data_IF_382406938485
#
_entry.id   IF_382406938485
#
_cell.length_a   1.000
_cell.length_b   1.000
_cell.length_c   1.000
_cell.angle_alpha   90.00
_cell.angle_beta   90.00
_cell.angle_gamma   90.00
#
_symmetry.space_group_name_H-M   'P 1'
#
loop_
_entity.id
_entity.type
_entity.pdbx_description
1 polymer ?
#
# COMPACT_ATOMS: atom_id res chain seq x y z
N UNK A 1 -17.04 0.44 3.15
CA UNK A 1 -17.39 -0.31 1.73
C UNK A 1 -16.13 -0.42 0.99
N UNK A 2 -16.19 -2.05 0.36
CA UNK A 2 -15.00 -2.52 0.21
C UNK A 2 -14.90 -1.90 -1.41
N UNK A 3 -13.90 -1.46 -2.03
CA UNK A 3 -13.15 -0.68 -3.54
C UNK A 3 -12.49 -1.30 -3.92
N UNK A 4 -12.47 -1.19 -5.39
CA UNK A 4 -11.17 -2.60 -6.08
C UNK A 4 -10.42 -1.27 -6.74
N UNK A 5 -9.46 -0.87 -6.50
CA UNK A 5 -8.13 -0.25 -6.91
C UNK A 5 -7.33 -1.21 -7.97
N UNK A 6 -6.88 -0.81 -9.08
CA UNK A 6 -5.25 -1.00 -9.36
C UNK A 6 -4.50 -0.93 -8.77
N UNK A 7 -3.09 -1.43 -8.84
CA UNK A 7 -2.03 -0.61 -8.24
C UNK A 7 -0.93 -1.12 -9.06
N UNK A 8 0.30 -0.22 -9.71
CA UNK A 8 1.52 -0.31 -10.06
C UNK A 8 2.89 -0.20 -9.06
N UNK A 9 3.46 -0.63 -8.89
CA UNK A 9 4.81 -0.25 -8.59
C UNK A 9 5.63 -0.48 -9.26
N UNK A 10 6.67 0.36 -9.58
CA UNK A 10 8.02 0.24 -10.23
C UNK A 10 8.99 1.13 -10.12
N UNK A 11 10.40 0.56 -9.48
CA UNK A 11 11.38 1.20 -9.05
C UNK A 11 12.57 0.37 -9.79
N UNK A 12 13.75 0.78 -9.56
CA UNK A 12 15.08 -0.16 -9.98
C UNK A 12 15.34 -1.83 -9.74
N UNK A 13 14.81 -1.88 -7.97
CA UNK A 13 14.82 -3.59 -7.98
C UNK A 13 13.53 -4.16 -7.59
N UNK A 14 12.78 -3.59 -7.79
CA UNK A 14 11.44 -4.15 -7.41
C UNK A 14 10.10 -3.28 -8.48
N UNK A 15 10.02 -4.64 -9.02
CA UNK A 15 8.26 -4.52 -9.72
C UNK A 15 7.10 -4.57 -9.63
N UNK A 16 6.04 -4.24 -9.30
CA UNK A 16 4.58 -5.53 -8.94
C UNK A 16 3.71 -4.34 -9.59
N UNK A 17 2.73 -5.41 -9.99
CA UNK A 17 1.16 -4.60 -10.24
C UNK A 17 0.13 -5.58 -10.09
N UNK A 18 -0.78 -5.48 -10.08
CA UNK A 18 -1.99 -6.22 -10.10
C UNK A 18 -3.29 -5.24 -9.71
N UNK A 19 -4.20 -5.72 -8.45
CA UNK A 19 -5.36 -4.97 -8.04
C UNK A 19 -5.77 -5.28 -6.42
N UNK A 20 -6.49 -4.65 -5.71
CA UNK A 20 -6.50 -4.51 -4.10
C UNK A 20 -7.61 -4.47 -3.89
N UNK A 21 -8.56 -4.73 -3.28
CA UNK A 21 -9.57 -4.40 -2.26
C UNK A 21 -9.13 -3.61 -1.24
N UNK A 22 -9.37 -2.35 -0.93
CA UNK A 22 -9.71 -1.47 -0.10
C UNK A 22 -10.73 -0.81 0.96
N UNK A 23 -10.46 -0.84 2.01
CA UNK A 23 -11.65 -1.10 2.96
C UNK A 23 -11.19 -0.42 4.53
N UNK A 24 -12.06 1.01 4.42
CA UNK A 24 -11.87 1.12 5.77
C UNK A 24 -12.53 0.23 6.66
N UNK A 25 -11.78 0.57 8.03
CA UNK A 25 -12.01 -0.96 9.17
C UNK A 25 -11.97 0.52 10.66
N UNK A 26 -12.38 -0.25 11.29
CA UNK A 26 -12.46 -0.11 12.91
C UNK A 26 -11.38 -0.80 13.58
N UNK A 27 -10.25 -0.11 13.79
CA UNK A 27 -9.53 -0.93 14.66
C UNK A 27 -9.13 0.19 16.06
N UNK A 28 -8.90 -0.61 17.10
CA UNK A 28 -8.54 0.05 17.92
C UNK A 28 -7.07 0.55 18.97
N UNK A 29 -6.11 -0.04 17.83
CA UNK A 29 -4.59 -0.04 18.24
C UNK A 29 -4.46 1.62 18.63
N UNK A 30 -5.06 2.47 17.74
CA UNK A 30 -4.67 3.58 18.41
C UNK A 30 -6.32 4.94 18.09
N UNK A 31 -6.50 5.55 19.22
CA UNK A 31 -7.38 6.33 18.57
C UNK A 31 -7.80 7.60 17.62
N UNK A 32 -6.24 7.80 16.97
CA UNK A 32 -5.90 8.87 16.42
C UNK A 32 -5.97 8.71 15.11
N UNK A 33 -6.09 7.67 14.65
CA UNK A 33 -5.56 6.90 13.18
C UNK A 33 -6.99 6.45 12.38
N UNK A 34 -7.42 6.41 11.60
CA UNK A 34 -8.42 5.75 10.93
C UNK A 34 -7.30 4.75 10.15
N UNK A 35 -8.00 3.32 10.22
CA UNK A 35 -7.22 2.00 9.48
C UNK A 35 -7.80 1.97 8.18
N UNK A 36 -6.76 1.21 7.66
CA UNK A 36 -7.14 0.90 6.08
C UNK A 36 -6.76 -0.58 6.07
N UNK A 37 -7.86 -1.46 5.87
CA UNK A 37 -7.25 -2.71 5.02
C UNK A 37 -7.34 -3.29 3.73
N UNK A 38 -5.85 -3.33 2.97
CA UNK A 38 -5.63 -4.01 1.80
C UNK A 38 -5.72 -5.47 2.05
N UNK A 39 -6.48 -5.74 1.19
CA UNK A 39 -6.46 -7.21 0.35
C UNK A 39 -6.26 -7.34 -1.30
N UNK A 40 -4.93 -7.75 -1.49
CA UNK A 40 -4.45 -8.35 -2.43
C UNK A 40 -5.59 -9.24 -3.16
N UNK A 41 -5.59 -9.06 -4.77
CA UNK A 41 -7.11 -9.55 -5.29
C UNK A 41 -5.39 -10.28 -6.29
N UNK A 42 -4.78 -10.35 -7.02
CA UNK A 42 -3.79 -10.42 -7.66
C UNK A 42 -2.69 -9.32 -8.10
N UNK A 43 -1.59 -9.81 -8.21
CA UNK A 43 0.04 -9.02 -8.60
C UNK A 43 0.89 -9.88 -7.99
N UNK A 44 1.92 -9.88 -8.25
CA UNK A 44 3.51 -10.17 -7.92
C UNK A 44 4.28 -9.17 -7.54
N UNK A 45 4.86 -9.67 -6.67
CA UNK A 45 6.20 -8.68 -6.33
C UNK A 45 7.15 -9.60 -6.54
N UNK A 46 7.96 -8.65 -7.89
CA UNK A 46 9.17 -9.41 -8.50
C UNK A 46 10.41 -8.53 -7.75
N UNK A 47 11.90 -9.30 -7.08
CA UNK A 47 12.99 -8.49 -7.44
C UNK A 47 13.70 -8.96 -8.70
N UNK A 48 14.28 -8.02 -8.98
CA UNK A 48 15.28 -7.86 -9.68
C UNK A 48 16.38 -7.17 -9.73
N UNK A 49 17.26 -7.65 -10.49
CA UNK A 49 18.99 -7.20 -10.43
C UNK A 49 18.75 -5.79 -11.25
N UNK A 50 20.13 -5.20 -11.53
CA UNK A 50 20.17 -4.34 -11.90
C UNK A 50 19.89 -4.12 -13.39
N UNK A 51 19.72 -5.58 -13.76
CA UNK A 51 19.91 -4.99 -15.79
C UNK A 51 18.30 -5.36 -15.98
N UNK A 52 17.47 -5.90 -14.96
CA UNK A 52 16.34 -5.97 -14.92
C UNK A 52 15.73 -7.43 -15.00
N UNK A 53 16.32 -8.29 -15.17
CA UNK A 53 16.18 -10.00 -14.54
C UNK A 53 15.49 -10.20 -13.67
N UNK A 54 14.59 -10.55 -13.48
CA UNK A 54 13.88 -11.45 -12.23
C UNK A 54 14.49 -12.09 -11.71
N UNK A 55 15.14 -11.75 -10.32
CA UNK A 55 15.21 -13.00 -9.15
C UNK A 55 14.98 -14.04 -8.57
N UNK A 56 13.47 -13.20 -7.97
CA UNK A 56 12.62 -13.38 -7.33
C UNK A 56 11.27 -13.27 -7.53
N UNK A 57 10.28 -14.02 -7.26
CA UNK A 57 8.75 -13.94 -7.22
C UNK A 57 7.33 -14.65 -6.73
N UNK A 58 6.72 -13.52 -5.89
CA UNK A 58 6.03 -13.76 -4.78
C UNK A 58 4.77 -13.31 -5.46
N UNK A 59 3.94 -14.16 -5.10
CA UNK A 59 2.40 -14.32 -5.01
C UNK A 59 1.75 -13.21 -4.14
N UNK A 60 0.95 -11.89 -4.36
CA UNK A 60 0.42 -11.58 -3.37
C UNK A 60 -0.88 -11.64 -3.27
N UNK A 61 -1.41 -12.86 -3.89
CA UNK A 61 -3.15 -12.86 -4.13
C UNK A 61 -3.64 -13.24 -2.47
N UNK A 62 -4.13 -13.13 -2.27
CA UNK A 62 -5.03 -12.65 -0.87
C UNK A 62 -3.86 -12.42 0.33
N UNK A 63 -2.68 -12.07 -0.09
CA UNK A 63 -2.31 -11.86 0.99
C UNK A 63 -3.21 -10.35 1.82
N UNK A 64 -2.84 -10.26 3.03
CA UNK A 64 -3.87 -8.96 3.58
C UNK A 64 -2.94 -8.22 4.49
N UNK A 65 -2.57 -6.70 4.22
CA UNK A 65 -1.79 -5.98 4.81
C UNK A 65 -2.97 -4.81 5.68
N UNK A 66 -2.25 -3.54 6.43
CA UNK A 66 -3.12 -2.75 7.19
C UNK A 66 -2.31 -1.95 7.47
N UNK A 67 -2.83 -0.28 6.57
CA UNK A 67 -2.13 1.00 6.89
C UNK A 67 -3.01 1.76 8.17
N UNK A 68 -2.53 2.44 8.44
CA UNK A 68 -2.54 3.71 9.39
C UNK A 68 -2.71 4.97 8.54
N UNK A 69 -3.61 5.83 8.57
CA UNK A 69 -3.64 7.65 8.90
C UNK A 69 -3.99 8.00 9.84
N UNK A 70 -3.61 9.15 9.77
CA UNK A 70 -3.58 10.35 11.38
C UNK A 70 -5.29 10.85 10.93
N UNK A 71 -6.30 10.91 12.17
CA UNK A 71 -7.81 11.27 11.61
C UNK A 71 -7.76 13.00 11.55
N UNK A 72 -6.67 13.22 12.44
CA UNK A 72 -6.41 14.94 12.11
C UNK A 72 -6.70 15.70 10.44
N UNK A 73 -6.55 14.62 9.37
CA UNK A 73 -6.63 14.98 8.24
C UNK A 73 -7.79 14.28 7.32
N UNK A 74 -8.49 13.74 7.99
CA UNK A 74 -9.69 13.64 7.52
C UNK A 74 -10.83 14.57 7.29
N UNK A 75 -10.59 15.76 8.06
CA UNK A 75 -10.92 16.86 7.92
C UNK A 75 -11.16 17.70 6.79
N UNK A 76 -9.87 17.22 5.98
CA UNK A 76 -8.98 18.45 4.97
C UNK A 76 -10.42 18.10 3.89
N UNK A 77 -10.81 18.71 2.96
CA UNK A 77 -11.68 18.84 2.08
C UNK A 77 -11.08 18.00 1.11
N UNK A 78 -11.17 16.62 0.24
CA UNK A 78 -10.55 16.32 -0.68
C UNK A 78 -9.98 17.38 -2.03
N UNK A 79 -8.44 17.59 -2.20
CA UNK A 79 -8.61 18.92 -3.00
C UNK A 79 -8.92 18.62 -4.20
N UNK A 80 -9.12 17.37 -4.73
CA UNK A 80 -9.59 16.88 -5.81
C UNK A 80 -11.06 15.96 -5.63
N UNK A 81 -12.58 16.31 -6.03
CA UNK A 81 -13.67 15.27 -6.51
C UNK A 81 -13.33 13.92 -7.19
N UNK A 82 -11.53 13.88 -7.64
CA UNK A 82 -11.50 13.07 -8.89
C UNK A 82 -11.32 11.95 -7.65
N UNK A 83 -12.01 10.80 -8.10
CA UNK A 83 -11.74 8.73 -7.84
C UNK A 83 -10.56 8.51 -8.05
N UNK A 84 -10.17 7.86 -7.27
CA UNK A 84 -8.89 7.49 -7.50
C UNK A 84 -8.94 6.54 -8.46
N UNK A 85 -8.10 6.40 -9.96
CA UNK A 85 -8.26 5.89 -10.86
C UNK A 85 -7.34 4.20 -10.79
N UNK A 86 -6.24 4.32 -10.07
CA UNK A 86 -4.58 3.85 -9.62
C UNK A 86 -4.24 4.25 -8.99
N UNK A 87 -3.58 3.18 -8.23
CA UNK A 87 -2.42 3.55 -7.05
C UNK A 87 -0.82 3.58 -8.09
N UNK A 88 -0.08 4.38 -7.77
CA UNK A 88 0.74 3.93 -8.56
C UNK A 88 2.19 4.67 -7.78
N UNK A 89 3.00 4.20 -7.60
CA UNK A 89 4.26 4.81 -6.84
C UNK A 89 4.48 5.59 -7.56
N UNK A 90 5.32 6.85 -6.87
CA UNK A 90 5.55 8.17 -7.45
C UNK A 90 7.55 8.02 -7.36
N UNK A 91 7.95 7.87 -8.33
CA UNK A 91 9.98 7.96 -8.74
C UNK A 91 10.16 9.52 -7.62
N UNK A 92 9.97 9.75 -6.90
CA UNK A 92 10.94 11.03 -7.03
C UNK A 92 10.98 10.64 -5.28
N UNK A 93 12.22 11.52 -5.01
CA UNK A 93 13.46 11.58 -4.04
C UNK A 93 13.00 12.26 -3.09
N UNK A 94 12.07 12.78 -3.09
CA UNK A 94 11.39 14.09 -1.90
C UNK A 94 10.50 13.94 -1.48
N UNK A 95 9.72 12.52 -1.31
CA UNK A 95 8.47 12.27 -0.67
C UNK A 95 8.47 12.53 0.83
N UNK A 96 7.46 13.87 0.98
CA UNK A 96 7.09 13.71 2.37
C UNK A 96 5.97 12.74 2.54
N UNK A 97 5.51 12.55 4.21
CA UNK A 97 4.72 11.58 4.67
C UNK A 97 3.69 12.90 4.85
N UNK A 98 3.01 13.46 4.42
CA UNK A 98 2.19 14.71 5.12
C UNK A 98 0.99 14.46 5.74
N UNK A 99 0.64 13.27 5.81
CA UNK A 99 -0.57 12.63 6.35
C UNK A 99 -0.49 11.98 7.84
N UNK A 100 0.64 11.19 7.63
CA UNK A 100 1.10 10.21 8.43
C UNK A 100 0.92 8.89 8.66
N UNK A 101 1.18 8.42 7.45
CA UNK A 101 0.65 7.31 6.98
C UNK A 101 1.73 6.23 7.87
N UNK A 102 1.55 5.12 8.22
CA UNK A 102 2.05 4.16 8.46
C UNK A 102 1.47 2.93 8.01
N UNK A 103 2.38 2.12 8.03
CA UNK A 103 2.16 0.62 7.78
C UNK A 103 2.65 -0.50 9.09
N UNK A 104 1.09 -1.02 9.58
CA UNK A 104 0.87 -1.51 10.96
C UNK A 104 1.29 -2.78 10.92
N UNK A 105 0.84 -3.76 10.01
CA UNK A 105 0.64 -4.70 9.62
C UNK A 105 0.84 -5.63 8.39
N UNK A 106 1.42 -5.62 7.42
CA UNK A 106 1.89 -5.72 6.17
C UNK A 106 1.62 -7.23 5.76
N UNK A 107 1.60 -8.19 6.47
CA UNK A 107 1.03 -9.37 6.33
C UNK A 107 0.31 -10.27 7.49
N UNK A 108 -0.96 -9.64 7.44
CA UNK A 108 -1.46 -10.20 8.82
C UNK A 108 -2.18 -11.62 9.06
N UNK A 109 -2.04 -12.66 7.62
CA UNK A 109 -2.00 -13.78 7.44
C UNK A 109 -0.73 -14.53 7.22
N UNK A 110 0.27 -13.95 7.68
CA UNK A 110 1.68 -14.53 7.53
C UNK A 110 2.09 -15.50 6.29
N UNK A 111 1.37 -15.73 4.74
CA UNK A 111 1.61 -15.98 3.66
C UNK A 111 3.12 -15.64 3.21
N UNK A 112 3.98 -14.88 3.71
CA UNK A 112 5.20 -14.52 3.67
C UNK A 112 6.41 -15.35 4.60
N UNK A 113 7.09 -16.37 3.95
CA UNK A 113 7.79 -17.28 5.10
C UNK A 113 8.94 -17.71 4.09
N UNK A 114 9.46 -17.45 3.17
CA UNK A 114 11.12 -18.29 2.47
C UNK A 114 11.82 -17.09 3.33
N UNK A 115 11.51 -15.97 3.39
CA UNK A 115 13.32 -15.05 4.02
C UNK A 115 12.16 -13.73 4.90
N UNK A 116 10.99 -14.12 5.31
CA UNK A 116 9.88 -13.54 6.72
C UNK A 116 10.05 -12.36 6.60
N UNK A 117 11.01 -11.93 7.81
CA UNK A 117 11.78 -10.07 7.09
C UNK A 117 11.75 -9.52 5.98
N UNK A 118 12.78 -10.14 5.26
CA UNK A 118 13.11 -9.15 4.14
C UNK A 118 12.12 -9.23 3.23
N UNK A 119 11.52 -10.18 2.91
CA UNK A 119 10.28 -9.82 2.35
C UNK A 119 9.04 -9.08 2.58
N UNK A 120 8.82 -8.95 4.26
CA UNK A 120 7.86 -7.93 5.22
C UNK A 120 8.73 -6.69 4.25
N UNK A 121 9.95 -6.43 4.86
CA UNK A 121 10.63 -4.81 4.37
C UNK A 121 10.16 -4.39 3.40
N UNK A 122 10.09 -5.14 2.14
CA UNK A 122 9.97 -4.60 0.98
C UNK A 122 8.55 -4.57 0.54
N UNK A 123 7.75 -5.49 0.78
CA UNK A 123 6.36 -4.98 1.26
C UNK A 123 6.04 -4.21 1.51
N UNK A 124 6.59 -3.60 2.98
CA UNK A 124 6.54 -2.59 3.73
C UNK A 124 6.42 -0.84 3.00
N UNK A 125 7.72 -1.30 1.92
CA UNK A 125 8.19 0.02 2.09
C UNK A 125 7.57 0.43 0.54
N UNK A 126 7.03 -0.71 -0.17
CA UNK A 126 6.53 -0.83 -1.61
C UNK A 126 4.56 -0.03 -1.10
N UNK A 127 3.70 -1.02 0.06
CA UNK A 127 2.99 0.18 0.38
C UNK A 127 2.85 1.77 0.77
N UNK A 128 3.70 1.40 1.45
CA UNK A 128 4.36 3.06 1.87
C UNK A 128 4.29 3.74 0.40
N UNK A 129 5.32 3.58 -0.71
CA UNK A 129 5.35 4.30 -1.68
C UNK A 129 3.76 4.53 -2.37
N UNK A 130 3.31 3.05 -2.58
CA UNK A 130 1.92 3.49 -3.55
C UNK A 130 1.18 4.20 -2.83
N UNK A 131 1.00 4.45 -1.62
CA UNK A 131 -0.14 5.09 -0.79
C UNK A 131 0.52 6.43 0.00
N UNK A 132 1.74 7.05 0.05
CA UNK A 132 1.94 7.99 0.05
C UNK A 132 2.46 9.35 -1.37
N UNK A 133 1.84 10.18 -0.76
CA UNK A 133 1.38 11.19 -2.02
C UNK A 133 0.01 10.59 -2.84
N UNK A 134 -0.90 9.29 -2.37
CA UNK A 134 -1.97 9.06 -2.80
C UNK A 134 -3.22 9.31 -1.27
N UNK A 135 -2.79 9.70 -0.43
CA UNK A 135 -2.82 9.38 1.03
C UNK A 135 -4.62 10.33 1.02
N UNK A 136 -4.86 11.37 0.26
CA UNK A 136 -6.07 11.78 -0.38
C UNK A 136 -7.56 11.21 -0.62
N UNK A 137 -6.28 10.29 -1.96
CA UNK A 137 -7.30 9.06 -2.19
C UNK A 137 -7.91 7.37 -0.95
N UNK A 138 -7.04 7.56 -0.02
CA UNK A 138 -7.45 6.98 1.15
C UNK A 138 -8.69 8.09 1.71
N UNK A 139 -8.87 8.87 1.98
CA UNK A 139 -9.66 9.84 2.83
C UNK A 139 -10.96 9.48 1.50
N UNK A 140 -10.86 9.48 0.55
CA UNK A 140 -12.31 8.86 -0.24
C UNK A 140 -13.13 8.02 -0.18
N UNK A 141 -12.60 6.44 0.72
CA UNK A 141 -12.75 5.62 0.57
C UNK A 141 -14.19 5.22 1.30
N UNK A 142 -14.93 5.31 1.31
CA UNK A 142 -16.57 5.37 2.33
C UNK A 142 -16.56 3.85 2.76
#
# INVERSE_FOLDING_TARGET
MKQTFPFNFDDTLLNTGGSIHLEKVNQNCSPNYQYFKIKFIEGYLHIKNKSGDILEKYDLKDLISLIALKKDYLKLSPLNNKKPKEFTNIKNKHLENRFNLYVINEDINGKITKNGILEEIILNRLLLSIFLENEENLLQIA
#
